data_IF_183470004931
#
_entry.id   IF_183470004931
#
_cell.length_a   1.000
_cell.length_b   1.000
_cell.length_c   1.000
_cell.angle_alpha   90.00
_cell.angle_beta   90.00
_cell.angle_gamma   90.00
#
_symmetry.space_group_name_H-M   'P 1'
#
loop_
_entity.id
_entity.type
_entity.pdbx_description
1 polymer ?
#
# COMPACT_ATOMS: atom_id res chain seq x y z
N UNK A 1 -17.26 6.83 25.41
CA UNK A 1 -16.37 6.12 24.81
C UNK A 1 -16.46 6.08 23.44
N UNK A 2 -15.35 6.53 22.63
CA UNK A 2 -15.32 7.02 21.15
C UNK A 2 -16.60 5.73 20.33
N UNK A 3 -16.91 6.29 19.30
CA UNK A 3 -17.35 5.37 18.12
C UNK A 3 -16.23 5.30 17.30
N UNK A 4 -17.57 4.28 16.32
CA UNK A 4 -16.08 4.89 14.68
C UNK A 4 -16.00 6.31 14.31
N UNK A 5 -17.02 6.77 14.14
CA UNK A 5 -16.56 8.51 13.66
C UNK A 5 -15.72 9.04 14.52
N UNK A 6 -15.61 8.79 15.81
CA UNK A 6 -14.89 9.29 16.81
C UNK A 6 -13.32 9.25 16.19
N UNK A 7 -13.33 7.44 16.24
CA UNK A 7 -11.94 6.94 15.84
C UNK A 7 -11.16 7.18 14.42
N UNK A 8 -12.22 7.43 13.45
CA UNK A 8 -12.41 8.01 12.26
C UNK A 8 -12.00 9.61 12.21
N UNK A 9 -12.36 10.81 13.30
CA UNK A 9 -11.99 12.15 13.27
C UNK A 9 -10.48 12.08 13.76
N UNK A 10 -10.67 10.89 15.00
CA UNK A 10 -9.21 10.70 15.45
C UNK A 10 -8.01 10.48 14.41
N UNK A 11 -8.19 9.56 13.41
CA UNK A 11 -7.14 9.40 12.26
C UNK A 11 -6.53 10.57 11.57
N UNK A 12 -7.70 11.32 11.12
CA UNK A 12 -8.01 12.56 10.02
C UNK A 12 -7.39 13.66 11.14
N UNK A 13 -7.11 13.95 11.92
CA UNK A 13 -6.85 15.17 13.03
C UNK A 13 -5.18 15.29 12.40
N UNK A 14 -4.41 13.71 12.76
CA UNK A 14 -3.56 13.80 12.40
C UNK A 14 -2.85 13.37 10.58
N UNK A 15 -3.57 13.72 9.60
CA UNK A 15 -3.58 13.42 8.15
C UNK A 15 -3.68 15.32 7.82
N UNK A 16 -2.41 15.20 6.78
CA UNK A 16 -2.68 16.39 6.08
C UNK A 16 -3.74 16.47 5.45
N UNK A 17 -4.18 18.19 4.80
CA UNK A 17 -5.50 18.05 4.61
C UNK A 17 -5.97 17.27 3.28
N UNK A 18 -6.93 16.87 2.58
CA UNK A 18 -6.97 16.33 1.73
C UNK A 18 -6.83 16.78 0.40
N UNK A 19 -6.54 18.01 0.01
CA UNK A 19 -5.55 18.39 -1.38
C UNK A 19 -4.46 18.49 -1.46
N UNK A 20 -3.67 18.29 -0.03
CA UNK A 20 -2.03 17.98 -0.06
C UNK A 20 -1.84 16.22 -0.42
N UNK A 21 -2.02 16.47 -1.84
CA UNK A 21 -2.22 14.36 -2.22
C UNK A 21 -1.06 13.77 -2.00
N UNK A 22 0.38 14.16 -1.97
CA UNK A 22 1.80 13.52 -1.28
C UNK A 22 1.79 13.47 -0.14
N UNK A 23 1.61 14.61 0.78
CA UNK A 23 1.92 14.84 2.22
C UNK A 23 0.75 13.90 2.76
N UNK A 24 -0.41 14.01 2.22
CA UNK A 24 -1.32 13.29 3.46
C UNK A 24 -1.30 11.34 2.41
N UNK A 25 -1.05 11.42 1.60
CA UNK A 25 -0.55 9.82 1.32
C UNK A 25 0.94 9.06 2.09
N UNK A 26 1.85 10.20 2.40
CA UNK A 26 2.79 9.81 3.33
C UNK A 26 2.23 9.56 4.52
N UNK A 27 1.46 10.57 5.05
CA UNK A 27 0.88 9.98 6.67
C UNK A 27 0.48 9.06 6.50
N UNK A 28 -0.51 8.39 5.61
CA UNK A 28 -1.15 7.30 5.33
C UNK A 28 0.04 6.62 5.42
N UNK A 29 1.07 6.36 4.67
CA UNK A 29 2.11 5.27 4.80
C UNK A 29 2.67 5.12 5.80
N UNK A 30 3.01 6.45 6.46
CA UNK A 30 3.56 6.07 7.73
C UNK A 30 2.96 5.40 9.03
N UNK A 31 1.44 5.74 9.07
CA UNK A 31 0.51 5.39 10.19
C UNK A 31 0.47 3.89 9.95
N UNK A 32 0.44 3.17 8.26
CA UNK A 32 0.97 1.59 8.16
C UNK A 32 1.81 1.11 8.91
N UNK A 33 3.23 1.80 8.50
CA UNK A 33 4.16 0.98 8.97
C UNK A 33 4.31 1.49 10.28
N UNK A 34 4.03 2.46 10.95
CA UNK A 34 3.82 2.52 12.56
C UNK A 34 3.29 1.50 13.02
N UNK A 35 2.09 1.31 12.65
CA UNK A 35 1.26 0.12 13.07
C UNK A 35 2.22 -1.05 13.00
N UNK A 36 2.45 -1.42 12.06
CA UNK A 36 3.50 -2.72 12.00
C UNK A 36 4.81 -2.62 12.73
N UNK A 37 5.40 -1.71 12.98
CA UNK A 37 6.74 -1.51 13.69
C UNK A 37 6.38 -1.76 14.94
N UNK A 38 5.24 -1.30 15.38
CA UNK A 38 4.38 -1.26 17.16
C UNK A 38 4.19 -3.16 17.63
N UNK A 39 3.86 -3.93 16.93
CA UNK A 39 3.65 -5.45 17.14
C UNK A 39 3.44 -6.02 15.51
N UNK A 40 5.18 -6.02 15.07
CA UNK A 40 5.15 -7.03 13.93
C UNK A 40 4.83 -7.93 13.36
N UNK A 41 4.79 -8.50 14.32
CA UNK A 41 4.26 -10.44 14.41
C UNK A 41 2.25 -9.97 14.20
N UNK A 42 2.08 -9.37 14.74
CA UNK A 42 0.83 -9.00 14.43
C UNK A 42 0.09 -8.30 13.98
N UNK A 43 0.37 -6.91 13.45
CA UNK A 43 -0.11 -6.12 12.41
C UNK A 43 0.34 -6.58 10.88
N UNK A 44 0.43 -7.86 10.83
CA UNK A 44 0.99 -7.71 9.33
C UNK A 44 0.39 -7.29 7.82
N UNK A 45 -0.87 -7.21 8.26
CA UNK A 45 -1.94 -6.79 7.06
C UNK A 45 -1.19 -5.09 7.19
N UNK A 46 -0.98 -4.18 8.06
CA UNK A 46 -1.09 -3.16 8.02
C UNK A 46 0.87 -3.18 7.50
N UNK A 47 1.85 -3.83 7.44
CA UNK A 47 3.35 -3.89 7.06
C UNK A 47 2.63 -4.16 5.60
N UNK A 48 2.00 -4.80 5.10
CA UNK A 48 1.66 -5.47 3.82
C UNK A 48 1.32 -3.64 2.75
N UNK A 49 -0.08 -3.27 3.75
CA UNK A 49 -0.60 -1.76 3.24
C UNK A 49 0.38 -0.82 3.26
N UNK A 50 1.09 -0.57 3.77
CA UNK A 50 2.43 0.31 4.02
C UNK A 50 3.26 0.03 3.00
N UNK A 51 3.76 -0.56 2.36
CA UNK A 51 4.51 -0.55 0.92
C UNK A 51 3.57 -0.73 -0.39
N UNK A 52 2.20 -1.04 -0.09
CA UNK A 52 1.38 -0.88 -1.17
C UNK A 52 0.39 0.58 -1.36
N UNK A 53 0.92 1.35 -0.30
CA UNK A 53 0.34 2.83 -0.02
C UNK A 53 2.00 3.77 -0.45
N UNK A 54 2.91 3.53 -0.18
CA UNK A 54 4.65 3.84 -0.97
C UNK A 54 4.42 3.98 -2.22
N UNK A 55 4.14 2.75 -3.29
CA UNK A 55 4.28 2.92 -4.27
C UNK A 55 2.86 3.40 -5.10
N UNK A 56 1.70 3.72 -4.57
CA UNK A 56 0.74 4.47 -4.90
C UNK A 56 1.19 6.13 -4.48
N UNK A 57 2.13 6.40 -3.82
CA UNK A 57 2.70 7.71 -3.63
C UNK A 57 3.65 8.35 -4.54
N UNK A 58 4.16 7.34 -5.27
CA UNK A 58 4.71 7.51 -6.51
C UNK A 58 4.30 7.74 -7.68
N UNK A 59 2.79 6.91 -7.80
CA UNK A 59 2.21 7.56 -8.58
C UNK A 59 1.32 9.12 -8.51
N UNK A 60 0.84 9.74 -7.48
CA UNK A 60 0.45 10.71 -6.71
C UNK A 60 2.04 11.80 -7.19
N UNK A 61 3.30 11.30 -6.65
CA UNK A 61 4.05 12.32 -7.70
C UNK A 61 4.19 12.63 -8.53
N UNK A 62 4.41 11.69 -9.53
CA UNK A 62 4.23 11.94 -10.93
C UNK A 62 2.82 12.96 -11.09
N UNK A 63 1.44 12.45 -10.77
CA UNK A 63 0.19 13.42 -10.69
C UNK A 63 0.25 14.85 -10.38
N UNK A 64 1.14 15.17 -9.42
CA UNK A 64 1.62 16.25 -8.86
C UNK A 64 2.21 17.14 -9.79
N UNK A 65 3.00 16.59 -10.45
CA UNK A 65 4.53 16.86 -11.22
C UNK A 65 3.60 17.51 -13.20
N UNK A 66 2.45 16.71 -13.40
CA UNK A 66 1.48 16.98 -14.63
C UNK A 66 0.56 17.66 -14.45
N UNK A 67 0.62 17.98 -12.97
CA UNK A 67 -0.43 19.15 -13.08
C UNK A 67 -0.38 20.93 -12.49
N UNK A 68 1.15 20.73 -12.80
CA UNK A 68 1.97 22.04 -12.57
C UNK A 68 3.56 22.09 -13.35
N UNK A 69 3.62 21.81 -14.88
CA UNK A 69 4.30 21.97 -15.31
C UNK A 69 5.03 23.63 -15.53
N UNK A 70 5.17 24.26 -15.16
CA UNK A 70 5.70 25.23 -14.62
C UNK A 70 6.79 25.12 -13.89
N UNK A 71 6.84 24.25 -13.07
CA UNK A 71 8.60 23.58 -12.34
C UNK A 71 8.93 22.92 -12.61
N UNK A 72 9.16 22.83 -13.74
CA UNK A 72 9.90 21.74 -15.14
C UNK A 72 10.78 23.07 -15.54
N UNK A 73 10.19 24.22 -15.72
CA UNK A 73 11.16 25.16 -15.99
C UNK A 73 12.03 25.74 -15.45
N UNK A 74 11.41 26.35 -14.14
CA UNK A 74 11.91 26.98 -13.27
C UNK A 74 13.15 26.12 -12.31
N UNK A 75 13.10 24.43 -12.41
CA UNK A 75 14.33 23.52 -11.86
C UNK A 75 15.45 23.58 -12.99
N UNK A 76 15.18 23.82 -13.87
CA UNK A 76 16.71 23.91 -15.12
C UNK A 76 17.34 25.13 -14.46
N UNK A 77 17.10 25.95 -13.77
CA UNK A 77 17.85 27.22 -13.68
C UNK A 77 18.60 28.05 -13.06
N UNK A 78 18.27 26.95 -11.60
CA UNK A 78 19.23 27.53 -10.17
C UNK A 78 19.35 26.04 -9.41
N UNK A 79 20.91 25.62 -9.47
CA UNK A 79 20.97 24.51 -8.88
C UNK A 79 21.73 25.29 -7.67
N UNK A 80 21.49 25.34 -6.17
CA UNK A 80 22.14 25.13 -5.10
C UNK A 80 22.02 23.65 -4.63
N UNK A 81 23.24 23.93 -3.57
CA UNK A 81 23.47 22.11 -2.79
C UNK A 81 22.39 22.08 -1.90
N UNK A 82 21.71 21.01 -2.25
CA UNK A 82 20.71 19.62 -1.23
C UNK A 82 19.78 20.28 -0.16
N UNK A 83 18.82 19.84 0.09
CA UNK A 83 18.70 18.06 -0.42
C UNK A 83 17.54 18.03 -1.46
N UNK A 84 18.27 17.47 -3.11
CA UNK A 84 16.94 17.00 -3.79
C UNK A 84 16.87 15.86 -4.02
N UNK A 85 14.99 15.46 -4.48
CA UNK A 85 15.01 14.46 -4.90
C UNK A 85 15.75 13.35 -5.09
N UNK A 86 17.21 13.33 -5.89
CA UNK A 86 18.54 12.36 -5.51
C UNK A 86 18.06 11.53 -4.65
N UNK A 87 17.81 12.08 -2.86
CA UNK A 87 18.14 11.20 -2.10
C UNK A 87 16.82 10.07 -1.70
N UNK A 88 15.73 10.43 -2.51
CA UNK A 88 14.90 9.25 -2.89
C UNK A 88 14.69 8.23 -4.32
N UNK A 89 15.75 8.64 -4.56
CA UNK A 89 16.13 8.24 -6.18
C UNK A 89 17.29 8.13 -6.56
N UNK A 90 18.29 7.38 -5.43
CA UNK A 90 19.70 7.80 -5.25
C UNK A 90 20.16 7.06 -6.91
N UNK A 91 21.76 8.07 -6.79
CA UNK A 91 22.45 7.79 -8.15
C UNK A 91 22.08 6.65 -9.33
N UNK A 92 22.37 7.11 -10.73
CA UNK A 92 22.26 6.55 -11.69
C UNK A 92 23.28 5.58 -12.64
N UNK A 93 24.34 5.29 -11.48
CA UNK A 93 25.36 4.21 -11.76
C UNK A 93 25.50 2.98 -10.62
N UNK A 94 24.11 2.31 -10.96
CA UNK A 94 24.12 1.21 -10.17
C UNK A 94 23.50 -0.39 -10.08
N UNK A 95 22.07 0.30 -9.86
CA UNK A 95 21.09 -0.18 -9.97
C UNK A 95 19.98 0.27 -11.39
N UNK A 96 19.61 -0.61 -12.04
CA UNK A 96 18.19 -0.58 -13.18
C UNK A 96 17.04 -0.17 -13.12
N UNK A 97 17.62 1.65 -13.24
CA UNK A 97 16.78 2.41 -12.90
C UNK A 97 15.35 2.28 -13.50
N UNK A 98 14.09 1.85 -13.51
CA UNK A 98 12.73 1.50 -13.60
C UNK A 98 12.41 2.11 -15.00
N UNK A 99 12.43 1.70 -16.35
CA UNK A 99 12.07 1.87 -16.88
C UNK A 99 11.00 2.46 -17.74
N UNK A 100 9.73 2.03 -16.65
CA UNK A 100 8.38 1.91 -17.03
C UNK A 100 7.56 3.34 -16.64
N UNK A 101 8.20 4.52 -16.26
CA UNK A 101 8.06 5.29 -15.91
C UNK A 101 8.95 6.88 -16.45
N UNK A 102 9.70 5.99 -17.35
CA UNK A 102 10.95 7.11 -18.02
C UNK A 102 10.44 6.85 -19.62
N UNK A 103 9.05 6.78 -19.90
CA UNK A 103 8.59 7.07 -21.26
C UNK A 103 8.22 8.35 -21.33
N UNK A 104 8.58 8.89 -22.85
CA UNK A 104 8.00 9.99 -22.98
C UNK A 104 6.59 9.57 -23.33
N UNK A 105 5.84 10.48 -22.75
CA UNK A 105 4.23 10.43 -23.32
C UNK A 105 4.51 10.98 -24.55
N UNK A 106 4.33 10.35 -25.41
CA UNK A 106 4.46 11.16 -26.95
C UNK A 106 3.40 11.67 -26.85
N UNK A 107 3.26 12.96 -26.52
CA UNK A 107 2.09 14.09 -26.99
C UNK A 107 1.00 14.07 -27.70
N UNK A 108 0.23 13.51 -26.98
CA UNK A 108 -1.12 14.64 -26.67
C UNK A 108 -1.59 14.67 -25.43
N UNK A 109 -1.95 16.13 -25.41
CA UNK A 109 -2.30 16.46 -23.75
C UNK A 109 -3.28 15.73 -23.45
N UNK A 110 -4.61 15.17 -24.43
CA UNK A 110 -5.52 14.21 -23.78
C UNK A 110 -4.88 12.54 -23.10
N UNK A 111 -3.61 12.44 -23.18
CA UNK A 111 -3.32 11.37 -23.33
C UNK A 111 -2.39 11.25 -21.49
N UNK A 112 -1.93 12.72 -21.16
CA UNK A 112 -1.18 13.09 -20.13
C UNK A 112 -2.72 13.50 -19.01
N UNK A 113 -3.58 13.76 -19.72
CA UNK A 113 -4.94 14.52 -18.61
C UNK A 113 -5.46 13.36 -18.23
N UNK A 114 -5.67 11.99 -19.07
CA UNK A 114 -6.20 10.77 -18.78
C UNK A 114 -5.25 10.02 -17.41
N UNK A 115 -3.95 10.34 -17.84
CA UNK A 115 -3.41 9.28 -17.14
C UNK A 115 -3.17 10.45 -15.39
N UNK A 116 -3.28 11.36 -15.62
CA UNK A 116 -3.37 12.11 -14.46
C UNK A 116 -4.84 11.68 -13.62
N UNK A 117 -5.78 11.94 -14.46
CA UNK A 117 -7.26 11.02 -13.87
C UNK A 117 -7.02 9.58 -13.49
N UNK A 118 -6.69 8.95 -14.19
CA UNK A 118 -6.08 7.23 -13.41
C UNK A 118 -5.00 7.40 -12.17
N UNK A 119 -4.41 8.50 -12.16
CA UNK A 119 -3.48 8.41 -10.88
C UNK A 119 -3.98 8.79 -9.59
N UNK A 120 -5.27 9.92 -9.74
CA UNK A 120 -5.95 10.13 -9.00
C UNK A 120 -7.15 9.24 -8.64
N UNK A 121 -7.27 8.62 -9.02
CA UNK A 121 -8.66 7.34 -8.94
C UNK A 121 -7.44 6.17 -8.05
N UNK A 122 -6.44 5.92 -8.15
CA UNK A 122 -5.40 5.12 -7.76
C UNK A 122 -5.03 5.71 -5.91
N UNK A 123 -4.90 6.97 -6.16
CA UNK A 123 -5.24 7.81 -5.18
C UNK A 123 -6.43 7.98 -4.14
N UNK A 124 -7.53 7.66 -4.91
CA UNK A 124 -8.75 7.47 -4.01
C UNK A 124 -9.05 6.51 -3.35
N UNK A 125 -8.81 5.09 -4.44
CA UNK A 125 -8.45 3.65 -3.88
C UNK A 125 -7.92 3.59 -2.12
N UNK A 126 -6.84 4.31 -2.19
CA UNK A 126 -5.88 4.02 -1.63
C UNK A 126 -6.50 4.81 -0.40
N UNK A 127 -6.82 5.80 0.04
CA UNK A 127 -7.61 6.51 0.72
C UNK A 127 -8.81 6.10 1.43
N UNK A 128 -9.63 5.23 0.41
CA UNK A 128 -11.31 4.36 0.56
C UNK A 128 -10.16 3.25 1.45
N UNK A 129 -9.55 2.40 1.27
CA UNK A 129 -8.95 1.35 2.37
C UNK A 129 -8.22 2.15 3.42
N UNK A 130 -8.11 3.43 3.50
CA UNK A 130 -7.36 3.61 4.40
C UNK A 130 -8.50 3.94 6.15
N UNK A 131 -9.51 4.89 5.03
CA UNK A 131 -11.28 5.24 5.28
C UNK A 131 -11.54 3.80 6.49
N UNK A 132 -11.48 2.65 5.33
CA UNK A 132 -12.43 1.99 5.69
C UNK A 132 -11.81 1.05 6.85
N UNK A 133 -10.60 0.65 6.60
CA UNK A 133 -9.45 -0.19 7.94
C UNK A 133 -8.77 0.32 8.41
N UNK A 134 -8.79 1.26 8.83
CA UNK A 134 -7.88 2.16 9.45
C UNK A 134 -8.19 2.86 10.69
N UNK A 135 -9.33 3.13 10.93
CA UNK A 135 -10.20 3.27 12.12
C UNK A 135 -10.56 2.08 13.30
N UNK A 136 -10.45 1.03 12.71
CA UNK A 136 -10.50 0.02 13.51
C UNK A 136 -8.82 -0.55 14.09
N UNK A 137 -7.96 -0.35 13.20
CA UNK A 137 -6.36 -0.62 14.17
C UNK A 137 -6.20 0.11 14.97
N UNK A 138 -6.93 1.71 14.93
CA UNK A 138 -6.50 2.29 16.47
C UNK A 138 -7.25 2.14 17.44
N UNK A 139 -8.81 1.52 16.90
CA UNK A 139 -9.33 0.85 18.30
C UNK A 139 -8.82 -0.39 19.16
N UNK A 140 -8.39 -1.06 17.52
CA UNK A 140 -8.03 -2.19 18.46
C UNK A 140 -6.74 -2.26 19.20
N UNK A 141 -6.02 -1.08 18.80
CA UNK A 141 -4.22 -0.47 19.50
C UNK A 141 -4.50 -0.20 20.88
N UNK A 142 -5.73 0.65 21.12
CA UNK A 142 -6.30 1.27 22.14
C UNK A 142 -7.32 0.93 23.26
N UNK A 143 -7.50 0.32 23.06
CA UNK A 143 -8.90 -0.46 23.12
C UNK A 143 -9.18 -1.90 22.95
N UNK A 144 -8.66 -2.45 22.50
CA UNK A 144 -8.91 -3.91 22.46
C UNK A 144 -10.27 -4.79 21.39
N UNK A 145 -10.30 -5.77 21.43
CA UNK A 145 -11.08 -6.43 20.73
C UNK A 145 -12.77 -5.57 21.14
N UNK A 146 -12.83 -5.70 22.48
CA UNK A 146 -14.08 -5.20 23.11
C UNK A 146 -14.81 -3.78 22.68
N UNK A 147 -13.30 -2.64 22.36
CA UNK A 147 -13.57 -1.62 21.66
C UNK A 147 -14.40 -1.41 20.17
N UNK A 148 -13.59 -2.46 19.24
CA UNK A 148 -13.84 -2.22 18.64
C UNK A 148 -15.17 -2.99 18.14
N UNK A 149 -15.29 -4.21 18.49
CA UNK A 149 -16.68 -4.74 18.68
C UNK A 149 -17.89 -3.88 18.91
N UNK A 150 -17.47 -2.66 19.66
CA UNK A 150 -18.79 -1.57 19.92
C UNK A 150 -19.10 -0.82 19.18
N UNK A 151 -18.28 -0.49 18.04
CA UNK A 151 -17.83 0.78 17.00
C UNK A 151 -18.39 0.25 15.72
N UNK A 152 -18.05 -1.04 15.62
CA UNK A 152 -18.86 -1.72 13.99
C UNK A 152 -20.29 -1.75 13.36
N UNK A 153 -20.26 -1.61 12.34
CA UNK A 153 -21.81 -1.72 12.24
C UNK A 153 -22.12 -2.82 11.23
N UNK A 154 -22.85 -3.22 10.69
CA UNK A 154 -23.32 -4.64 10.04
C UNK A 154 -22.29 -4.68 8.56
N UNK A 155 -22.05 -3.39 7.81
CA UNK A 155 -21.29 -2.99 6.90
C UNK A 155 -19.81 -3.54 7.36
N UNK A 156 -19.26 -4.03 8.43
CA UNK A 156 -17.64 -3.79 9.20
C UNK A 156 -17.77 -5.21 9.69
N UNK A 157 -18.83 -6.37 9.03
CA UNK A 157 -18.14 -7.49 9.65
C UNK A 157 -16.94 -7.85 9.19
N UNK A 158 -16.64 -7.90 7.94
CA UNK A 158 -15.66 -8.50 7.28
C UNK A 158 -14.27 -8.06 8.02
N UNK A 159 -14.09 -6.71 8.44
CA UNK A 159 -13.23 -5.89 8.95
C UNK A 159 -13.12 -6.94 10.59
N UNK A 160 -14.54 -7.02 11.37
CA UNK A 160 -14.41 -7.66 12.50
C UNK A 160 -13.74 -8.83 12.44
N UNK A 161 -14.30 -9.82 11.79
CA UNK A 161 -13.85 -11.21 11.72
C UNK A 161 -12.53 -11.04 11.57
N UNK A 162 -11.86 -10.58 10.74
CA UNK A 162 -10.36 -10.30 10.43
C UNK A 162 -9.97 -9.64 11.98
N UNK A 163 -10.18 -9.01 12.88
CA UNK A 163 -9.57 -8.60 13.88
C UNK A 163 -9.73 -9.68 15.42
N UNK A 164 -11.06 -10.59 15.15
CA UNK A 164 -11.72 -11.82 16.51
C UNK A 164 -10.37 -12.59 15.82
N UNK A 165 -9.97 -13.09 14.47
CA UNK A 165 -9.01 -13.68 14.62
C UNK A 165 -7.47 -13.55 15.10
N UNK A 166 -7.08 -12.11 14.60
CA UNK A 166 -6.10 -11.89 15.30
C UNK A 166 -6.00 -11.35 16.70
N UNK A 167 -7.15 -11.79 17.53
CA UNK A 167 -7.17 -11.59 18.75
C UNK A 167 -7.16 -13.19 19.14
N UNK A 168 -7.91 -13.66 19.09
CA UNK A 168 -7.46 -15.20 19.24
C UNK A 168 -6.16 -15.90 18.92
N UNK A 169 -5.81 -15.50 18.21
CA UNK A 169 -4.39 -15.51 17.46
C UNK A 169 -3.54 -15.44 18.46
N UNK A 170 -3.46 -13.96 18.92
CA UNK A 170 -2.68 -13.29 20.09
C UNK A 170 -2.72 -14.61 21.22
N UNK A 171 -3.89 -14.86 21.82
CA UNK A 171 -4.29 -15.84 23.10
C UNK A 171 -3.55 -16.83 23.11
N UNK A 172 -3.74 -17.56 21.90
CA UNK A 172 -3.14 -18.50 21.58
C UNK A 172 -1.76 -18.73 21.52
N UNK A 173 -0.97 -17.55 20.77
CA UNK A 173 0.31 -17.44 21.01
C UNK A 173 0.97 -17.43 22.60
N UNK A 174 0.26 -17.38 23.42
CA UNK A 174 0.85 -16.78 25.18
C UNK A 174 0.96 -18.08 25.56
N UNK A 175 0.48 -19.54 24.60
CA UNK A 175 0.95 -20.92 25.23
C UNK A 175 1.51 -21.45 24.25
N UNK A 176 2.81 -22.02 24.65
CA UNK A 176 3.91 -23.07 23.79
C UNK A 176 3.06 -24.33 22.81
N UNK A 177 2.03 -25.22 23.57
CA UNK A 177 0.59 -25.89 22.60
C UNK A 177 0.36 -25.15 21.59
N UNK A 178 -0.39 -23.88 21.75
CA UNK A 178 -1.36 -23.70 20.44
C UNK A 178 -0.86 -22.46 20.20
N UNK A 179 0.94 -22.20 20.08
CA UNK A 179 1.96 -20.87 19.60
C UNK A 179 1.56 -21.30 17.75
N UNK A 180 1.91 -22.50 17.00
CA UNK A 180 1.30 -22.60 15.46
C UNK A 180 0.12 -22.24 15.41
N UNK A 181 -0.71 -22.42 16.03
CA UNK A 181 -2.50 -22.31 15.70
C UNK A 181 -2.34 -21.16 15.66
N UNK A 182 -1.83 -20.08 16.77
CA UNK A 182 -2.25 -18.75 16.94
C UNK A 182 -1.63 -18.14 15.96
N UNK A 183 -0.32 -18.51 15.48
CA UNK A 183 0.40 -17.66 14.09
C UNK A 183 -0.46 -17.65 12.94
N UNK A 184 -1.37 -18.78 12.70
CA UNK A 184 -1.89 -19.02 11.83
C UNK A 184 -3.26 -18.27 11.19
N UNK A 185 -3.82 -18.42 12.92
CA UNK A 185 -4.92 -17.26 12.76
C UNK A 185 -4.79 -15.99 12.50
N UNK A 186 -3.30 -15.28 13.00
CA UNK A 186 -2.64 -13.76 12.80
C UNK A 186 -2.55 -13.64 11.11
N UNK A 187 -1.59 -14.86 10.60
CA UNK A 187 -1.99 -15.08 9.28
C UNK A 187 -3.36 -15.15 8.10
N UNK A 188 -4.30 -15.75 9.04
CA UNK A 188 -5.66 -15.65 8.13
C UNK A 188 -6.56 -14.28 8.41
N UNK A 189 -6.07 -13.80 9.68
CA UNK A 189 -6.46 -12.14 9.83
C UNK A 189 -6.27 -11.21 8.55
N UNK A 190 -4.54 -11.08 8.41
CA UNK A 190 -4.03 -10.55 7.57
C UNK A 190 -4.08 -10.78 5.80
N UNK A 191 -4.85 -12.33 5.54
CA UNK A 191 -5.80 -12.66 4.40
C UNK A 191 -6.83 -12.23 4.23
N UNK A 192 -7.74 -12.04 5.77
CA UNK A 192 -9.25 -11.93 5.69
C UNK A 192 -9.13 -10.25 5.41
N UNK A 193 -8.47 -9.18 5.70
CA UNK A 193 -8.64 -7.81 6.16
C UNK A 193 -8.03 -7.73 3.87
N UNK A 194 -7.04 -8.52 3.67
CA UNK A 194 -6.33 -7.95 2.37
C UNK A 194 -7.78 -8.39 1.34
N UNK A 195 -8.42 -9.82 1.72
CA UNK A 195 -9.22 -10.06 0.70
C UNK A 195 -10.74 -9.27 1.03
N UNK A 196 -11.07 -8.72 1.40
CA UNK A 196 -11.80 -7.45 2.00
C UNK A 196 -11.64 -6.05 1.39
N UNK A 197 -10.32 -6.01 1.20
CA UNK A 197 -10.19 -4.47 0.75
C UNK A 197 -10.47 -5.20 -0.88
N UNK A 198 -9.76 -6.16 -1.41
CA UNK A 198 -9.44 -6.44 -2.74
C UNK A 198 -10.84 -7.22 -3.49
N UNK A 199 -11.74 -7.36 -3.08
CA UNK A 199 -13.25 -7.72 -3.72
C UNK A 199 -14.22 -6.63 -3.12
N UNK A 200 -14.21 -6.21 -2.05
CA UNK A 200 -14.75 -5.28 -1.90
C UNK A 200 -14.46 -3.69 -2.10
N UNK A 201 -13.52 -2.85 -2.14
CA UNK A 201 -13.08 -1.69 -1.80
C UNK A 201 -12.51 -1.35 -2.92
N UNK A 202 -11.53 -1.62 -3.51
CA UNK A 202 -10.55 -2.12 -4.73
C UNK A 202 -11.38 -1.69 -6.07
N UNK A 203 -12.73 -2.75 -6.35
CA UNK A 203 -13.02 -3.37 -7.74
C UNK A 203 -13.91 -1.89 -8.53
N UNK A 204 -14.86 -0.66 -7.79
CA UNK A 204 -15.60 0.29 -8.03
C UNK A 204 -14.14 1.15 -8.46
N UNK A 205 -12.90 1.19 -8.03
CA UNK A 205 -12.13 2.27 -8.44
C UNK A 205 -11.57 1.51 -9.72
N UNK A 206 -11.06 0.15 -9.55
CA UNK A 206 -10.50 0.05 -10.85
C UNK A 206 -10.69 -0.44 -11.54
N UNK A 207 -12.41 -0.29 -11.79
CA UNK A 207 -13.15 -0.28 -12.94
C UNK A 207 -13.10 1.25 -13.90
N UNK A 208 -12.88 2.06 -12.91
CA UNK A 208 -13.04 3.52 -13.57
C UNK A 208 -11.40 3.67 -14.25
N UNK A 209 -10.66 3.08 -14.33
CA UNK A 209 -9.12 3.11 -14.93
C UNK A 209 -9.55 3.43 -16.61
N UNK A 210 -9.14 4.24 -17.25
CA UNK A 210 -8.50 4.14 -18.71
C UNK A 210 -7.68 2.57 -19.23
N UNK A 211 -7.63 2.69 -20.51
CA UNK A 211 -7.26 0.99 -21.02
C UNK A 211 -5.59 1.45 -20.39
N UNK A 212 -5.49 3.05 -21.04
CA UNK A 212 -3.83 3.53 -20.67
C UNK A 212 -3.43 3.04 -18.80
N UNK A 213 -4.43 3.54 -18.28
CA UNK A 213 -3.88 3.50 -16.70
C UNK A 213 -3.46 2.31 -16.46
N UNK A 214 -4.77 1.31 -16.74
CA UNK A 214 -4.55 -0.31 -16.26
C UNK A 214 -3.03 -0.97 -17.12
N UNK A 215 -3.10 -0.55 -17.81
CA UNK A 215 -1.70 -0.55 -18.70
C UNK A 215 -0.58 -0.83 -17.84
N UNK A 216 -0.43 1.05 -17.66
CA UNK A 216 0.37 1.47 -16.44
C UNK A 216 1.07 0.79 -15.62
N UNK A 217 -0.57 0.96 -14.79
CA UNK A 217 -0.54 0.08 -13.27
C UNK A 217 -0.26 -1.53 -13.40
N UNK A 218 -0.46 -2.14 -14.26
CA UNK A 218 -0.03 -3.44 -14.76
C UNK A 218 1.56 -3.58 -14.73
N UNK A 219 2.24 -3.04 -15.75
CA UNK A 219 3.33 -2.64 -15.28
C UNK A 219 4.43 -2.49 -14.39
N UNK A 220 3.43 -1.45 -13.80
CA UNK A 220 3.61 -0.73 -12.50
C UNK A 220 3.92 -1.21 -11.31
N UNK A 221 3.16 -2.82 -11.28
CA UNK A 221 3.23 -3.22 -9.99
C UNK A 221 4.36 -4.24 -9.77
N UNK A 222 5.16 -3.96 -8.36
CA UNK A 222 5.90 -4.72 -8.27
C UNK A 222 5.71 -4.47 -5.77
N UNK A 223 6.35 -5.46 -5.16
CA UNK A 223 6.87 -4.67 -3.90
C UNK A 223 8.09 -5.10 -3.52
N UNK A 224 8.63 -4.09 -2.75
CA UNK A 224 9.77 -4.31 -2.72
C UNK A 224 10.09 -4.33 -1.11
N UNK A 225 10.45 -5.03 -0.40
CA UNK A 225 10.14 -5.83 0.74
C UNK A 225 11.55 -5.11 2.25
N UNK A 226 12.98 -5.48 1.05
CA UNK A 226 13.78 -5.18 1.08
C UNK A 226 15.21 -4.62 1.02
N UNK A 227 14.57 -3.74 -0.11
CA UNK A 227 15.46 -2.65 -0.76
C UNK A 227 16.29 -3.11 -1.96
N UNK A 228 15.85 -4.59 -2.01
CA UNK A 228 16.79 -5.31 -3.35
C UNK A 228 16.29 -4.73 -5.08
N UNK A 229 15.23 -3.64 -4.98
CA UNK A 229 14.86 -3.41 -6.21
C UNK A 229 13.35 -4.66 -6.55
N UNK A 230 13.21 -4.09 -7.92
CA UNK A 230 11.97 -5.14 -8.53
C UNK A 230 12.90 -6.33 -8.80
N UNK A 231 13.88 -6.73 -8.89
CA UNK A 231 14.63 -7.69 -9.61
C UNK A 231 14.74 -8.34 -7.99
N UNK A 232 13.45 -9.28 -7.70
CA UNK A 232 13.48 -10.51 -6.28
C UNK A 232 12.32 -10.06 -5.19
N UNK A 233 11.57 -9.39 -5.60
CA UNK A 233 10.09 -9.20 -5.13
C UNK A 233 9.03 -9.38 -6.04
N UNK A 234 7.80 -9.39 -5.27
CA UNK A 234 6.75 -10.37 -5.91
C UNK A 234 6.78 -9.12 -7.01
N UNK A 235 5.96 -9.26 -8.11
CA UNK A 235 5.83 -8.39 -9.29
C UNK A 235 4.93 -9.24 -10.09
N UNK A 236 3.62 -7.80 -10.47
CA UNK A 236 2.76 -8.75 -11.47
C UNK A 236 3.05 -9.06 -12.86
N UNK A 237 3.93 -7.90 -13.35
CA UNK A 237 4.54 -8.29 -15.10
C UNK A 237 5.72 -9.52 -14.75
N UNK A 238 6.42 -9.75 -14.23
CA UNK A 238 6.68 -11.04 -14.14
C UNK A 238 6.27 -12.53 -13.51
N UNK A 239 5.38 -11.93 -12.80
CA UNK A 239 4.21 -13.39 -12.56
C UNK A 239 3.83 -13.58 -13.30
N UNK A 240 2.91 -12.77 -14.50
CA UNK A 240 2.16 -13.04 -15.97
C UNK A 240 3.02 -12.83 -17.14
N UNK A 241 4.11 -12.62 -17.03
CA UNK A 241 4.63 -12.40 -17.80
C UNK A 241 4.23 -11.24 -18.91
N UNK A 242 5.44 -10.38 -19.67
CA UNK A 242 5.54 -8.56 -19.99
C UNK A 242 4.33 -9.13 -21.13
N UNK A 243 4.45 -9.95 -22.28
CA UNK A 243 3.66 -10.46 -23.43
C UNK A 243 1.91 -9.98 -23.06
N UNK A 244 1.30 -11.09 -22.11
CA UNK A 244 0.50 -10.80 -21.46
C UNK A 244 -0.33 -9.72 -21.01
N UNK A 245 0.66 -9.03 -20.23
CA UNK A 245 0.45 -7.91 -19.64
C UNK A 245 0.43 -6.77 -20.33
N UNK A 246 1.55 -6.68 -21.80
CA UNK A 246 1.49 -6.17 -22.46
C UNK A 246 0.15 -6.05 -23.59
N UNK A 247 -0.25 -7.25 -23.86
CA UNK A 247 -1.21 -7.60 -24.48
C UNK A 247 -2.61 -6.93 -23.86
N UNK A 248 -2.76 -6.52 -22.29
CA UNK A 248 -4.16 -6.33 -21.73
C UNK A 248 -5.16 -8.25 -21.50
N UNK A 249 -4.19 -9.20 -22.14
CA UNK A 249 -4.79 -10.02 -21.46
C UNK A 249 -4.92 -10.28 -20.06
N UNK A 250 -3.98 -9.88 -19.45
CA UNK A 250 -3.90 -10.32 -17.54
C UNK A 250 -3.54 -8.57 -17.52
N UNK A 251 -4.37 -7.85 -16.60
CA UNK A 251 -4.46 -6.59 -15.63
C UNK A 251 -4.45 -6.77 -14.14
N UNK A 252 -3.63 -5.82 -13.71
CA UNK A 252 -3.56 -5.75 -12.13
C UNK A 252 -5.26 -4.39 -11.25
N UNK A 253 -5.94 -4.21 -12.70
CA UNK A 253 -7.35 -3.73 -12.51
C UNK A 253 -8.50 -5.12 -12.59
N UNK A 254 -7.73 -6.20 -13.07
CA UNK A 254 -8.83 -7.13 -13.49
C UNK A 254 -8.78 -8.02 -12.21
N UNK A 255 -10.18 -8.21 -11.26
CA UNK A 255 -9.82 -8.43 -9.86
C UNK A 255 -9.64 -10.08 -9.65
N UNK A 256 -9.83 -10.84 -10.89
CA UNK A 256 -9.20 -12.70 -10.50
C UNK A 256 -7.83 -12.61 -10.92
N UNK A 257 -7.08 -12.02 -12.00
CA UNK A 257 -5.99 -11.54 -12.19
C UNK A 257 -5.23 -11.62 -11.10
N UNK A 258 -5.19 -9.77 -10.26
CA UNK A 258 -4.63 -9.50 -9.11
C UNK A 258 -4.92 -10.34 -8.19
N UNK A 259 -6.31 -10.76 -7.59
CA UNK A 259 -6.06 -11.69 -6.70
C UNK A 259 -5.20 -13.11 -6.71
N UNK A 260 -5.39 -13.67 -8.05
CA UNK A 260 -4.74 -14.60 -8.58
C UNK A 260 -2.31 -14.23 -7.98
N UNK A 261 -2.39 -13.34 -8.54
CA UNK A 261 -0.88 -12.81 -8.01
C UNK A 261 -0.81 -12.52 -6.79
N UNK A 262 -1.73 -11.94 -5.90
CA UNK A 262 -1.51 -11.99 -4.66
C UNK A 262 -1.51 -13.17 -4.01
N UNK A 263 -2.80 -14.11 -4.25
CA UNK A 263 -3.13 -15.65 -3.89
C UNK A 263 -1.34 -16.46 -3.83
N UNK A 264 -0.86 -16.30 -4.96
CA UNK A 264 0.31 -17.31 -5.24
C UNK A 264 1.76 -16.52 -5.12
N UNK A 265 1.87 -15.04 -5.30
CA UNK A 265 3.69 -14.65 -5.66
C UNK A 265 3.62 -13.63 -4.33
N UNK A 266 2.56 -12.48 -4.18
CA UNK A 266 2.61 -11.29 -3.17
C UNK A 266 2.79 -12.22 -1.90
N UNK A 267 1.34 -12.89 -0.84
CA UNK A 267 1.22 -13.49 0.03
C UNK A 267 2.08 -13.74 0.75
N UNK A 268 2.61 -15.37 -0.39
CA UNK A 268 3.38 -16.39 0.26
C UNK A 268 5.07 -15.45 0.54
N UNK A 269 5.34 -14.74 -0.34
CA UNK A 269 6.47 -14.08 0.06
C UNK A 269 6.49 -12.66 1.01
N UNK A 270 5.32 -12.33 1.38
CA UNK A 270 5.42 -11.28 2.54
C UNK A 270 4.97 -11.75 3.73
N UNK A 271 4.17 -13.13 3.60
CA UNK A 271 4.43 -13.94 5.18
C UNK A 271 5.54 -14.63 5.34
N UNK A 272 6.69 -15.00 4.31
CA UNK A 272 7.80 -15.44 4.65
C UNK A 272 8.60 -14.36 5.39
N UNK A 273 8.32 -13.06 4.25
CA UNK A 273 9.45 -11.75 5.29
C UNK A 273 8.66 -11.38 6.49
N UNK A 274 7.58 -11.63 6.45
CA UNK A 274 7.07 -11.16 8.60
C UNK A 274 7.49 -12.46 9.80
N UNK A 275 7.67 -13.65 8.80
CA UNK A 275 8.31 -14.85 9.72
C UNK A 275 9.38 -14.54 10.00
N UNK A 276 10.62 -14.33 9.26
CA UNK A 276 11.84 -14.09 8.95
C UNK A 276 11.97 -12.51 9.85
N UNK A 277 11.14 -11.89 10.12
CA UNK A 277 11.23 -10.82 10.92
C UNK A 277 12.22 -10.58 11.70
N UNK A 278 13.31 -9.34 12.22
CA UNK A 278 14.00 -9.14 13.21
C UNK A 278 14.01 -7.66 12.80
N UNK A 279 14.44 -7.45 14.01
CA UNK A 279 14.48 -5.44 14.50
C UNK A 279 15.79 -4.91 13.63
N UNK A 280 16.73 -5.17 13.06
CA UNK A 280 18.14 -5.14 12.33
C UNK A 280 17.50 -5.66 11.05
N UNK A 281 16.67 -5.79 10.86
CA UNK A 281 16.46 -6.60 9.35
C UNK A 281 16.43 -5.77 8.23
N UNK A 282 16.20 -5.82 6.93
CA UNK A 282 16.29 -5.39 5.94
C UNK A 282 14.66 -4.46 5.68
N UNK A 283 13.66 -5.50 6.37
CA UNK A 283 12.20 -5.64 6.18
C UNK A 283 11.74 -4.27 7.17
N UNK A 284 12.67 -4.22 8.47
CA UNK A 284 12.37 -3.21 9.73
C UNK A 284 13.02 -2.01 9.05
N UNK A 285 14.29 -2.19 9.02
CA UNK A 285 14.91 -0.30 8.16
C UNK A 285 13.74 -0.16 7.06
N UNK A 286 12.98 -0.76 6.21
CA UNK A 286 12.66 -0.17 4.81
C UNK A 286 11.31 0.42 5.38
N UNK A 287 11.00 -0.46 6.62
CA UNK A 287 9.28 0.46 7.39
C UNK A 287 9.86 1.32 8.48
N UNK A 288 10.95 1.15 8.69
CA UNK A 288 11.63 2.45 9.81
C UNK A 288 11.57 3.71 8.65
N UNK A 289 11.86 3.46 7.70
CA UNK A 289 11.99 4.98 6.88
C UNK A 289 10.80 5.24 6.12
N UNK A 290 9.80 4.32 5.77
CA UNK A 290 8.13 4.70 5.65
C UNK A 290 7.61 5.25 6.91
N UNK A 291 7.93 4.91 7.90
CA UNK A 291 7.10 5.75 9.30
C UNK A 291 8.11 7.01 9.75
N UNK A 292 9.24 7.17 9.03
CA UNK A 292 10.06 8.48 9.52
C UNK A 292 9.28 10.01 9.19
N UNK A 293 7.98 9.98 8.18
CA UNK A 293 7.47 10.87 7.77
C UNK A 293 6.08 11.46 8.03
#
# INVERSE_FOLDING_TARGET
MPTKTDWCAIIDRHLPPVDQLVARNRAITAAYASWYLRQPWLFRWAGLAAFASAQVGIGIALAEQLRSPQRLIANSADLPTNPTISDLLGEPVGRGGNVALTMPVLLHATATDQLLTDLLIIKQANDAIFRDTGWAHLAYIYGGLVELERCVAESDQAILAAFRLLDEGAQRMCEPATFTHGWELVNQATITLLRHEQMTILPPYMAQLSDIGRLIASIGTWMDFTGGGPIGGPSFPTFFGLPAVLSGARSIANTTDRWTWIERDLLPAWLAYCAAYHTDGPLARRLQMLAAH
#
